data_IF_069911038300
#
_entry.id   IF_069911038300
#
_cell.length_a   1.000
_cell.length_b   1.000
_cell.length_c   1.000
_cell.angle_alpha   90.00
_cell.angle_beta   90.00
_cell.angle_gamma   90.00
#
_symmetry.space_group_name_H-M   'P 1'
#
loop_
_entity.id
_entity.type
_entity.pdbx_description
1 polymer ?
#
# COMPACT_ATOMS: atom_id res chain seq x y z
N UNK A 1 21.33 -1.53 11.32
CA UNK A 1 21.27 -1.18 10.51
C UNK A 1 19.78 -0.42 9.98
N UNK A 2 19.31 0.41 9.09
CA UNK A 2 18.09 1.35 8.93
C UNK A 2 18.31 1.55 7.54
N UNK A 3 16.73 0.45 7.25
CA UNK A 3 16.53 0.66 5.27
C UNK A 3 15.63 1.91 5.35
N UNK A 4 15.41 2.63 4.06
CA UNK A 4 14.37 3.25 3.89
C UNK A 4 14.31 3.63 2.57
N UNK A 5 13.00 3.82 2.33
CA UNK A 5 12.93 4.12 0.77
C UNK A 5 12.82 5.67 0.59
N UNK A 6 13.38 6.18 -0.71
CA UNK A 6 13.30 7.68 -0.33
C UNK A 6 12.03 8.48 -0.67
N UNK A 7 12.14 9.65 -0.45
CA UNK A 7 10.68 10.41 -0.44
C UNK A 7 9.49 9.93 0.11
N UNK A 8 9.37 8.51 0.91
CA UNK A 8 8.28 7.70 0.96
C UNK A 8 8.53 7.91 2.74
N UNK A 9 7.70 9.10 3.57
CA UNK A 9 7.70 8.89 4.93
C UNK A 9 7.12 7.95 5.58
N UNK A 10 7.55 7.44 6.46
CA UNK A 10 6.86 5.95 7.06
C UNK A 10 7.11 4.52 6.51
N UNK A 11 8.08 5.11 5.25
CA UNK A 11 8.38 3.38 4.81
C UNK A 11 10.07 3.13 5.08
N UNK A 12 10.24 2.31 6.55
CA UNK A 12 11.58 2.32 6.80
C UNK A 12 11.31 1.23 7.68
N UNK A 13 12.95 0.77 7.67
CA UNK A 13 12.64 -0.68 8.67
C UNK A 13 14.31 -0.73 9.47
N UNK A 14 14.17 -1.43 10.71
CA UNK A 14 15.55 -1.88 10.75
C UNK A 14 16.05 -2.82 10.94
N UNK A 15 16.98 -3.47 10.89
CA UNK A 15 18.06 -5.07 11.15
C UNK A 15 18.89 -5.06 11.50
N UNK A 16 19.39 -6.32 11.89
CA UNK A 16 21.11 -6.12 12.29
C UNK A 16 22.18 -6.62 11.26
N UNK A 17 21.05 -7.48 10.08
CA UNK A 17 22.18 -7.03 8.83
C UNK A 17 21.48 -6.62 7.71
N UNK A 18 22.27 -6.10 6.76
CA UNK A 18 21.73 -5.24 5.41
C UNK A 18 20.99 -6.05 4.89
N UNK A 19 20.95 -7.58 4.95
CA UNK A 19 19.86 -8.70 4.27
C UNK A 19 18.39 -8.60 5.31
N UNK A 20 18.74 -8.48 6.56
CA UNK A 20 17.34 -8.23 7.35
C UNK A 20 16.75 -7.05 7.36
N UNK A 21 17.68 -5.99 7.11
CA UNK A 21 16.86 -4.45 6.93
C UNK A 21 16.30 -4.45 5.70
N UNK A 22 16.97 -4.90 4.94
CA UNK A 22 16.49 -5.27 3.06
C UNK A 22 14.61 -6.32 3.42
N UNK A 23 15.01 -7.16 3.78
CA UNK A 23 13.89 -8.11 3.87
C UNK A 23 12.69 -7.38 4.92
N UNK A 24 13.24 -6.57 6.09
CA UNK A 24 12.17 -5.75 6.80
C UNK A 24 11.47 -4.76 5.93
N UNK A 25 12.06 -4.14 5.27
CA UNK A 25 11.68 -3.24 4.66
C UNK A 25 10.97 -3.76 3.58
N UNK A 26 11.16 -4.64 2.81
CA UNK A 26 9.66 -5.05 2.16
C UNK A 26 8.21 -5.57 2.14
N UNK A 27 8.16 -6.05 3.50
CA UNK A 27 7.23 -6.07 4.57
C UNK A 27 6.60 -4.80 4.71
N UNK A 28 7.72 -3.82 5.65
CA UNK A 28 7.11 -2.57 5.08
C UNK A 28 5.98 -1.98 4.29
N UNK A 29 6.80 -2.17 2.84
CA UNK A 29 6.24 -1.57 2.11
C UNK A 29 4.92 -2.24 1.82
N UNK A 30 4.99 -3.64 1.42
CA UNK A 30 3.97 -4.29 1.43
C UNK A 30 2.72 -4.27 2.62
N UNK A 31 2.74 -3.99 4.02
CA UNK A 31 1.92 -3.49 4.86
C UNK A 31 1.03 -2.46 4.60
N UNK A 32 2.27 -1.37 4.12
CA UNK A 32 1.81 0.59 4.18
C UNK A 32 0.81 0.16 2.91
N UNK A 33 1.37 0.00 1.61
CA UNK A 33 0.42 -0.30 1.25
C UNK A 33 -0.98 -0.71 0.68
N UNK A 34 -0.93 -2.00 1.69
CA UNK A 34 -1.97 -2.19 1.99
C UNK A 34 -3.02 -1.61 3.19
N UNK A 35 -2.63 -1.27 4.03
CA UNK A 35 -3.04 -0.06 5.11
C UNK A 35 -3.32 1.31 4.33
N UNK A 36 -2.46 1.80 3.41
CA UNK A 36 -2.97 3.03 2.36
C UNK A 36 -4.74 2.69 1.72
N UNK A 37 -4.32 1.40 1.41
CA UNK A 37 -5.80 1.00 0.21
C UNK A 37 -6.40 0.97 1.18
N UNK A 38 -6.75 0.38 2.54
CA UNK A 38 -7.89 0.07 3.60
C UNK A 38 -8.55 1.54 4.77
N UNK A 39 -7.28 1.86 4.04
CA UNK A 39 -7.61 3.84 4.79
C UNK A 39 -7.97 4.95 3.81
N UNK A 40 -8.32 4.59 2.27
CA UNK A 40 -8.31 5.30 1.20
C UNK A 40 -7.22 6.14 1.66
N UNK A 41 -6.25 6.55 2.11
CA UNK A 41 -5.13 7.27 2.18
C UNK A 41 -4.15 7.04 0.34
N UNK A 42 -3.87 8.21 0.39
CA UNK A 42 -3.07 8.32 -1.28
C UNK A 42 -1.57 7.35 -0.51
N UNK A 43 -1.25 6.55 -1.61
CA UNK A 43 0.33 5.88 -1.49
C UNK A 43 1.20 6.86 -2.36
N UNK A 44 1.98 7.05 -1.24
CA UNK A 44 3.47 7.40 -2.12
C UNK A 44 4.12 7.22 -3.41
N UNK A 45 4.72 7.90 -4.03
CA UNK A 45 5.62 7.83 -4.90
C UNK A 45 6.52 6.31 -4.56
N UNK A 46 6.87 5.44 -4.84
CA UNK A 46 7.73 4.51 -4.24
C UNK A 46 8.64 4.25 -5.43
N UNK A 47 10.10 4.29 -5.41
CA UNK A 47 11.35 4.47 -6.26
C UNK A 47 10.97 4.88 -7.43
N UNK A 48 10.15 5.92 -7.86
CA UNK A 48 9.51 6.76 -9.03
C UNK A 48 8.17 5.65 -9.67
N UNK A 49 7.84 4.66 -9.06
CA UNK A 49 6.62 3.76 -9.39
C UNK A 49 5.44 5.04 -8.49
N UNK A 50 4.57 4.98 -9.44
CA UNK A 50 3.51 5.88 -8.62
C UNK A 50 2.06 4.86 -8.40
N UNK A 51 1.17 4.41 -7.67
CA UNK A 51 -0.07 3.51 -7.54
C UNK A 51 -1.04 4.48 -7.10
N UNK A 52 -2.23 4.13 -8.12
CA UNK A 52 -3.36 4.55 -8.14
C UNK A 52 -4.83 3.45 -7.90
N UNK A 53 -5.53 3.55 -6.90
CA UNK A 53 -6.77 2.87 -6.69
C UNK A 53 -7.57 3.69 -7.94
N UNK A 54 -8.23 2.07 -8.77
CA UNK A 54 -9.33 2.61 -9.87
C UNK A 54 -10.55 1.45 -10.20
N UNK A 55 -11.50 2.01 -9.51
CA UNK A 55 -12.81 1.87 -9.90
C UNK A 55 -12.54 0.74 -11.26
N UNK A 56 -12.41 -0.43 -11.34
CA UNK A 56 -13.00 -1.38 -12.81
C UNK A 56 -14.52 -1.49 -12.79
N UNK A 57 -14.52 -1.43 -13.63
CA UNK A 57 -16.33 -1.46 -13.76
C UNK A 57 -16.18 -2.90 -14.77
N UNK A 58 -16.42 -3.92 -13.63
CA UNK A 58 -16.76 -5.31 -13.53
C UNK A 58 -17.46 -6.28 -12.90
N UNK A 59 -17.90 -5.86 -11.40
CA UNK A 59 -18.34 -6.54 -10.67
C UNK A 59 -19.61 -5.66 -10.17
N UNK A 60 -20.38 -5.93 -11.37
CA UNK A 60 -21.64 -6.01 -11.01
C UNK A 60 -22.56 -7.07 -10.06
N UNK A 61 -22.48 -6.98 -8.80
CA UNK A 61 -23.02 -7.91 -8.04
C UNK A 61 -24.26 -7.48 -8.00
N UNK A 62 -25.29 -8.72 -9.00
CA UNK A 62 -26.17 -8.78 -8.92
C UNK A 62 -27.13 -9.49 -7.33
N UNK A 63 -26.90 -8.09 -6.44
CA UNK A 63 -27.79 -8.35 -5.35
C UNK A 63 -28.34 -7.80 -4.34
N UNK A 64 -29.49 -6.76 -4.78
CA UNK A 64 -30.13 -6.02 -3.73
C UNK A 64 -29.97 -4.50 -3.34
N UNK A 65 -30.85 -3.53 -3.95
CA UNK A 65 -32.08 -3.41 -3.17
C UNK A 65 -32.99 -2.87 -3.94
N UNK A 66 -33.82 -2.89 -4.69
CA UNK A 66 -34.95 -1.67 -4.86
C UNK A 66 -35.51 -1.25 -3.89
N UNK A 67 -35.24 -0.52 -2.97
CA UNK A 67 -36.16 -0.23 -2.02
C UNK A 67 -37.01 1.59 -2.76
N UNK A 68 -37.87 1.32 -3.27
CA UNK A 68 -39.42 2.05 -3.01
C UNK A 68 -39.15 4.22 -2.62
N UNK A 69 -39.97 4.58 -2.96
CA UNK A 69 -41.84 4.86 -2.91
C UNK A 69 -41.97 4.72 -4.58
#
# INVERSE_FOLDING_TARGET
MIARVPEASGFFAQGDSFEEARENLRDVIEGNVLLALQLGLKIPRIAGVEIEERRVAGLTSPHGKAHTP
#
